data_IF_004218142397
#
_entry.id   IF_004218142397
#
_cell.length_a   1.000
_cell.length_b   1.000
_cell.length_c   1.000
_cell.angle_alpha   90.00
_cell.angle_beta   90.00
_cell.angle_gamma   90.00
#
_symmetry.space_group_name_H-M   'P 1'
#
loop_
_entity.id
_entity.type
_entity.pdbx_description
1 polymer ?
#
# COMPACT_ATOMS: atom_id res chain seq x y z
N UNK A 1 -12.34 31.65 48.85
CA UNK A 1 -11.14 31.19 48.42
C UNK A 1 -10.28 30.89 49.57
N UNK A 2 -10.56 29.75 50.06
CA UNK A 2 -10.05 28.68 51.20
C UNK A 2 -10.83 27.55 51.34
N UNK A 3 -11.67 27.00 51.06
CA UNK A 3 -12.61 25.68 51.09
C UNK A 3 -12.08 24.79 50.36
N UNK A 4 -11.98 24.98 49.12
CA UNK A 4 -11.77 23.64 47.78
C UNK A 4 -10.83 23.27 47.94
N UNK A 5 -9.65 23.38 48.63
CA UNK A 5 -7.99 22.64 48.70
C UNK A 5 -8.46 21.50 49.70
N UNK A 6 -9.12 21.45 50.82
CA UNK A 6 -9.37 20.67 51.72
C UNK A 6 -9.88 19.51 51.20
N UNK A 7 -10.41 19.16 49.97
CA UNK A 7 -11.61 17.99 49.99
C UNK A 7 -10.62 16.86 48.60
N UNK A 8 -9.53 17.75 48.50
CA UNK A 8 -8.66 16.76 47.36
C UNK A 8 -7.70 15.84 47.84
N UNK A 9 -7.06 16.32 49.17
CA UNK A 9 -6.39 15.22 49.88
C UNK A 9 -6.49 13.70 50.48
N UNK A 10 -7.83 14.23 50.58
CA UNK A 10 -8.81 12.88 51.22
C UNK A 10 -8.88 11.31 50.20
N UNK A 11 -8.33 11.20 49.24
CA UNK A 11 -9.33 9.71 48.25
C UNK A 11 -7.77 9.30 47.16
N UNK A 12 -6.15 9.84 47.94
CA UNK A 12 -5.19 8.93 47.50
C UNK A 12 -4.40 8.10 48.31
N UNK A 13 -4.70 8.30 49.39
CA UNK A 13 -4.48 7.15 50.89
C UNK A 13 -5.56 6.26 51.62
N UNK A 14 -6.05 5.63 50.40
CA UNK A 14 -6.44 4.54 51.32
C UNK A 14 -6.85 3.09 49.66
N UNK A 15 -5.95 2.58 49.31
CA UNK A 15 -6.58 1.35 48.64
C UNK A 15 -4.60 0.46 48.12
N UNK A 16 -3.64 0.53 49.59
CA UNK A 16 -2.54 -0.25 50.05
C UNK A 16 -3.07 -0.73 51.67
N UNK A 17 -3.23 -1.72 51.61
CA UNK A 17 -2.63 -2.71 52.74
C UNK A 17 -3.98 -3.35 53.06
N UNK A 18 -4.14 -4.58 52.73
CA UNK A 18 -4.71 -5.59 53.23
C UNK A 18 -4.20 -6.72 52.24
N UNK A 19 -3.24 -7.85 52.45
CA UNK A 19 -3.26 -8.98 53.32
C UNK A 19 -1.78 -9.31 53.34
N UNK A 20 -1.28 -9.80 54.06
CA UNK A 20 0.11 -10.38 54.43
C UNK A 20 -0.26 -11.90 54.66
N UNK A 21 1.09 -12.65 54.09
CA UNK A 21 1.54 -13.75 54.78
C UNK A 21 1.07 -15.06 54.53
N UNK A 22 1.68 -16.48 54.45
CA UNK A 22 1.95 -17.93 54.96
C UNK A 22 2.50 -18.78 54.14
N UNK A 23 3.55 -18.44 53.48
CA UNK A 23 4.52 -19.54 54.08
C UNK A 23 4.09 -20.73 53.39
N UNK A 24 5.07 -21.70 52.67
CA UNK A 24 5.59 -23.19 53.03
C UNK A 24 6.05 -23.81 51.21
N UNK A 25 7.80 -23.73 51.92
CA UNK A 25 8.40 -24.47 50.87
C UNK A 25 8.71 -25.71 52.06
N UNK A 26 9.36 -26.79 50.65
CA UNK A 26 11.03 -27.04 50.75
C UNK A 26 11.29 -27.79 49.53
N UNK A 27 12.21 -27.21 48.80
CA UNK A 27 13.53 -28.19 48.37
C UNK A 27 13.74 -29.64 47.68
N UNK A 28 14.24 -29.67 46.51
CA UNK A 28 15.45 -30.38 46.19
C UNK A 28 16.37 -29.93 45.26
N UNK A 29 17.80 -29.51 45.43
CA UNK A 29 18.71 -29.48 44.55
C UNK A 29 19.18 -30.57 43.59
N UNK A 30 19.68 -30.50 42.33
CA UNK A 30 20.92 -30.84 41.97
C UNK A 30 21.46 -30.27 41.26
N UNK A 31 23.09 -29.88 41.67
CA UNK A 31 24.34 -29.27 40.52
C UNK A 31 24.91 -29.81 39.68
N UNK A 32 25.07 -29.28 38.69
CA UNK A 32 26.25 -29.68 37.91
C UNK A 32 26.91 -28.63 37.07
N UNK A 33 27.88 -27.96 36.91
CA UNK A 33 29.06 -26.71 36.68
C UNK A 33 29.58 -27.53 35.62
N UNK A 34 30.30 -27.27 34.51
CA UNK A 34 31.15 -26.00 34.47
C UNK A 34 32.12 -26.44 32.83
N UNK A 35 32.45 -24.97 32.63
CA UNK A 35 33.61 -24.72 31.63
C UNK A 35 33.89 -25.46 30.07
N UNK A 36 33.73 -24.18 29.50
CA UNK A 36 35.06 -24.08 28.87
C UNK A 36 34.84 -22.39 27.67
N UNK A 37 36.12 -21.57 28.14
CA UNK A 37 36.76 -20.85 27.32
C UNK A 37 37.58 -20.62 26.98
N UNK A 38 38.11 -20.21 25.71
CA UNK A 38 38.93 -19.22 25.64
C UNK A 38 38.43 -18.37 24.33
N UNK A 39 38.69 -16.77 24.60
CA UNK A 39 39.69 -15.68 24.83
C UNK A 39 40.65 -15.84 23.34
N UNK A 40 39.91 -14.66 22.43
CA UNK A 40 41.02 -14.09 21.96
C UNK A 40 41.16 -12.53 21.59
N UNK A 41 41.49 -11.82 22.32
CA UNK A 41 41.05 -10.27 21.73
C UNK A 41 42.40 -9.92 20.80
N UNK A 42 41.81 -9.09 19.30
CA UNK A 42 43.17 -8.16 18.84
C UNK A 42 41.78 -7.44 17.98
N UNK A 43 41.25 -6.25 17.75
CA UNK A 43 41.42 -5.12 17.66
C UNK A 43 41.63 -4.38 16.62
N UNK A 44 41.27 -3.30 16.09
CA UNK A 44 41.22 -2.33 15.25
C UNK A 44 41.01 -2.14 13.35
N UNK A 45 39.72 -1.11 13.26
CA UNK A 45 39.86 -0.70 11.92
C UNK A 45 40.21 -0.95 10.82
N UNK A 46 38.44 -0.36 9.99
CA UNK A 46 38.74 0.01 8.72
C UNK A 46 37.00 0.42 8.40
N UNK A 47 36.89 1.82 8.57
CA UNK A 47 35.42 2.08 8.02
C UNK A 47 35.49 1.83 6.53
N UNK A 48 34.72 1.24 6.43
CA UNK A 48 33.81 1.24 4.79
C UNK A 48 32.98 1.43 4.94
N UNK A 49 32.89 3.13 3.47
CA UNK A 49 31.74 4.11 3.54
C UNK A 49 30.30 3.94 2.98
N UNK A 50 29.20 4.33 3.92
CA UNK A 50 27.91 4.22 3.70
C UNK A 50 27.72 4.88 2.22
N UNK A 51 26.73 3.87 1.25
CA UNK A 51 26.53 4.71 0.08
C UNK A 51 26.00 5.43 -0.26
N UNK A 52 26.14 6.50 0.64
CA UNK A 52 25.47 8.47 0.83
C UNK A 52 26.48 9.01 -0.69
N UNK A 53 27.12 8.99 -0.67
CA UNK A 53 27.94 9.45 -1.97
C UNK A 53 26.99 9.71 -3.40
N UNK A 54 26.31 8.41 -3.61
CA UNK A 54 25.62 7.53 -5.24
C UNK A 54 24.31 8.51 -4.98
N UNK A 55 23.59 9.09 -3.85
CA UNK A 55 22.36 10.04 -3.79
C UNK A 55 22.43 11.50 -4.32
N UNK A 56 23.74 11.71 -3.76
CA UNK A 56 24.34 13.26 -3.77
C UNK A 56 24.32 13.65 -5.52
N UNK A 57 25.16 12.67 -6.05
CA UNK A 57 25.44 12.50 -7.19
C UNK A 57 24.26 13.21 -8.39
N UNK A 58 23.47 12.23 -8.32
CA UNK A 58 21.95 12.49 -8.93
C UNK A 58 21.32 13.64 -8.84
N UNK A 59 21.46 14.36 -7.13
CA UNK A 59 20.45 15.41 -7.20
C UNK A 59 21.44 16.70 -7.39
N UNK A 60 22.90 16.81 -7.86
CA UNK A 60 23.28 18.33 -8.32
C UNK A 60 23.58 18.04 -9.75
N UNK A 61 23.02 16.60 -10.31
CA UNK A 61 22.54 16.79 -11.92
C UNK A 61 21.55 17.41 -12.44
N UNK A 62 20.57 17.59 -10.99
CA UNK A 62 19.50 18.14 -11.48
C UNK A 62 19.12 19.67 -11.31
N UNK A 63 20.45 20.22 -10.67
CA UNK A 63 19.70 22.07 -10.57
C UNK A 63 21.21 22.18 -11.37
N UNK A 64 21.19 21.84 -12.46
CA UNK A 64 22.49 22.61 -13.54
C UNK A 64 21.88 22.62 -14.92
N UNK A 65 20.94 22.88 -15.24
CA UNK A 65 20.08 23.16 -16.73
C UNK A 65 19.01 23.90 -16.51
N UNK A 66 19.56 25.55 -16.03
CA UNK A 66 18.34 26.52 -16.73
C UNK A 66 19.30 27.78 -15.67
N UNK A 67 20.49 27.89 -16.95
CA UNK A 67 20.45 29.39 -17.68
C UNK A 67 21.90 29.25 -18.19
N UNK A 68 21.50 30.59 -19.32
CA UNK A 68 22.68 31.25 -20.58
C UNK A 68 23.00 30.50 -21.18
N UNK A 69 22.40 30.57 -22.60
CA UNK A 69 22.97 31.05 -23.79
C UNK A 69 22.65 32.62 -24.14
N UNK A 70 23.36 34.03 -24.33
CA UNK A 70 22.86 35.24 -24.65
C UNK A 70 23.78 35.66 -25.71
N UNK A 71 23.21 35.02 -27.48
CA UNK A 71 23.21 35.78 -28.21
C UNK A 71 22.66 35.57 -29.42
N UNK A 72 21.17 36.60 -29.34
CA UNK A 72 21.11 37.29 -30.90
C UNK A 72 20.30 38.60 -30.33
N UNK A 73 20.87 39.61 -31.18
CA UNK A 73 20.48 40.98 -30.79
C UNK A 73 19.58 41.52 -32.03
N UNK A 74 18.54 42.45 -31.31
CA UNK A 74 18.18 43.40 -32.19
C UNK A 74 16.98 42.95 -33.31
N UNK A 75 15.78 43.89 -33.18
CA UNK A 75 15.01 44.52 -33.57
C UNK A 75 13.50 44.88 -32.71
N UNK A 76 13.44 45.48 -31.94
CA UNK A 76 12.87 47.13 -32.41
C UNK A 76 11.48 47.38 -32.12
N UNK A 77 11.24 47.98 -31.35
CA UNK A 77 9.86 49.14 -31.67
C UNK A 77 8.52 48.48 -31.81
N UNK A 78 7.50 48.90 -30.45
CA UNK A 78 6.74 49.73 -30.66
C UNK A 78 5.09 49.25 -30.07
N UNK A 79 4.58 49.91 -29.24
CA UNK A 79 3.52 49.83 -28.41
C UNK A 79 2.36 50.77 -29.49
N UNK A 80 1.26 50.03 -29.98
CA UNK A 80 -0.27 50.52 -29.84
C UNK A 80 -0.90 50.36 -30.76
N UNK A 81 -2.70 50.12 -29.71
CA UNK A 81 -3.96 50.06 -31.07
C UNK A 81 -4.46 49.18 -30.75
N UNK A 82 -5.66 49.03 -29.60
CA UNK A 82 -6.83 48.68 -30.35
C UNK A 82 -7.83 47.71 -30.92
N UNK A 83 -8.69 47.17 -30.90
CA UNK A 83 -10.30 46.92 -31.49
C UNK A 83 -10.00 45.46 -32.62
N UNK A 84 -10.39 44.66 -32.75
CA UNK A 84 -11.63 43.85 -33.30
C UNK A 84 -11.76 42.23 -32.76
N UNK A 85 -12.84 42.32 -32.47
CA UNK A 85 -13.83 40.49 -32.66
C UNK A 85 -13.60 40.00 -33.98
N UNK A 86 -13.89 38.83 -33.79
CA UNK A 86 -13.41 37.98 -35.14
C UNK A 86 -14.03 37.66 -36.59
N UNK A 87 -14.21 36.89 -37.53
CA UNK A 87 -14.57 35.76 -37.74
C UNK A 87 -14.20 34.74 -37.80
N UNK A 88 -15.75 33.83 -37.44
CA UNK A 88 -16.04 32.24 -37.65
C UNK A 88 -16.16 32.42 -38.98
N UNK A 89 -16.27 30.39 -39.02
CA UNK A 89 -16.42 29.67 -40.38
C UNK A 89 -15.55 28.86 -40.58
N UNK A 90 -15.42 27.86 -39.84
CA UNK A 90 -15.54 26.11 -40.34
C UNK A 90 -15.58 25.84 -41.35
N UNK A 91 -14.99 24.76 -41.79
CA UNK A 91 -15.30 23.44 -42.96
C UNK A 91 -14.16 23.63 -43.70
N UNK A 92 -13.71 22.20 -44.09
CA UNK A 92 -13.90 20.88 -44.24
C UNK A 92 -12.84 19.87 -45.04
N UNK A 93 -12.65 18.61 -44.73
CA UNK A 93 -12.25 17.83 -45.28
C UNK A 93 -11.56 17.68 -46.72
N UNK A 94 -10.25 17.14 -46.97
CA UNK A 94 -10.44 15.88 -47.72
C UNK A 94 -8.75 15.49 -48.71
N UNK A 95 -7.92 14.61 -47.69
CA UNK A 95 -7.41 14.06 -49.24
C UNK A 95 -6.24 14.67 -50.19
N UNK A 96 -4.95 14.54 -50.33
CA UNK A 96 -4.45 13.77 -51.15
C UNK A 96 -3.74 12.80 -51.08
N UNK A 97 -3.61 11.65 -51.42
CA UNK A 97 -2.45 10.96 -51.61
C UNK A 97 -1.34 11.73 -52.93
N UNK A 98 -0.10 10.89 -52.57
CA UNK A 98 0.86 10.54 -53.90
C UNK A 98 1.40 9.59 -53.25
N UNK A 99 1.93 8.29 -53.76
CA UNK A 99 2.43 7.28 -53.62
C UNK A 99 4.01 7.31 -53.97
N UNK A 100 5.06 6.67 -53.93
CA UNK A 100 6.04 6.47 -54.18
C UNK A 100 7.29 6.73 -53.63
N UNK A 101 7.85 6.27 -52.71
CA UNK A 101 9.62 5.66 -53.20
C UNK A 101 10.43 5.14 -52.18
N UNK A 102 10.38 3.42 -52.53
CA UNK A 102 10.85 2.69 -51.38
C UNK A 102 12.62 2.89 -51.77
N UNK A 103 13.42 3.27 -50.78
CA UNK A 103 14.94 3.48 -51.03
C UNK A 103 15.59 2.76 -50.05
N UNK A 104 16.36 1.72 -50.05
CA UNK A 104 16.62 1.16 -48.32
C UNK A 104 17.89 2.05 -47.92
N UNK A 105 18.40 1.92 -46.61
CA UNK A 105 19.93 1.60 -45.98
C UNK A 105 19.44 1.82 -44.50
N UNK A 106 20.27 1.69 -43.11
CA UNK A 106 20.13 0.35 -42.64
C UNK A 106 19.60 0.63 -41.56
N UNK A 107 19.52 -0.90 -40.62
CA UNK A 107 19.40 -0.39 -39.19
C UNK A 107 20.70 0.01 -38.15
N UNK A 108 20.24 0.78 -37.32
CA UNK A 108 21.33 0.81 -36.34
C UNK A 108 19.99 0.36 -34.66
N UNK A 109 20.44 -0.67 -34.79
CA UNK A 109 19.69 -0.49 -33.07
C UNK A 109 20.12 -0.38 -32.00
N UNK A 110 19.22 0.72 -31.39
CA UNK A 110 19.45 0.99 -29.95
C UNK A 110 18.08 -0.15 -29.67
N UNK A 111 18.42 -0.68 -28.73
CA UNK A 111 17.81 -1.59 -27.74
C UNK A 111 17.71 -0.59 -26.19
N UNK A 112 16.07 -0.32 -26.90
CA UNK A 112 15.45 0.28 -25.68
C UNK A 112 14.46 -0.82 -25.10
N UNK A 113 15.30 -1.52 -23.86
CA UNK A 113 14.64 -2.33 -23.61
C UNK A 113 14.49 -2.41 -21.67
N UNK A 114 15.30 -1.86 -21.64
CA UNK A 114 15.25 -2.50 -19.65
C UNK A 114 14.73 -1.51 -19.18
N UNK A 115 14.54 0.33 -19.76
CA UNK A 115 13.47 0.80 -18.90
C UNK A 115 12.37 0.55 -18.42
N UNK A 116 11.56 -0.05 -19.27
CA UNK A 116 9.90 -0.28 -19.53
C UNK A 116 9.89 -1.04 -18.75
N UNK A 117 10.75 -2.51 -18.26
CA UNK A 117 10.82 -3.26 -17.40
C UNK A 117 10.88 -3.29 -15.93
N UNK A 118 12.01 -2.10 -15.70
CA UNK A 118 12.20 -1.57 -14.58
C UNK A 118 10.81 -0.86 -14.05
N UNK A 119 10.10 0.07 -14.81
CA UNK A 119 8.94 0.80 -14.81
C UNK A 119 7.89 -0.23 -14.35
N UNK A 120 7.61 -1.17 -15.19
CA UNK A 120 6.76 -1.82 -15.31
C UNK A 120 6.58 -2.95 -13.60
N UNK A 121 7.55 -2.83 -13.31
CA UNK A 121 7.76 -3.79 -12.15
C UNK A 121 7.17 -2.93 -10.57
N UNK A 122 6.84 -1.63 -11.17
CA UNK A 122 6.26 -0.58 -9.99
C UNK A 122 5.12 -0.17 -9.39
N UNK A 123 4.10 -1.51 -9.45
CA UNK A 123 3.06 -1.37 -9.31
C UNK A 123 2.04 -2.01 -8.93
N UNK A 124 2.60 -2.95 -8.07
CA UNK A 124 2.60 -4.93 -7.72
C UNK A 124 1.33 -4.94 -6.97
N UNK A 125 1.06 -3.64 -6.40
CA UNK A 125 -0.50 -4.07 -5.80
C UNK A 125 -1.57 -4.15 -6.56
N UNK A 126 -2.06 -4.14 -7.46
CA UNK A 126 -3.06 -4.51 -8.63
C UNK A 126 -3.25 -6.13 -8.36
N UNK A 127 -1.70 -6.72 -8.69
CA UNK A 127 -1.58 -8.04 -9.36
C UNK A 127 -1.29 -9.02 -7.78
N UNK A 128 -1.47 -8.52 -7.01
CA UNK A 128 -1.02 -9.82 -5.96
C UNK A 128 -3.14 -10.19 -5.38
N UNK A 129 -3.66 -11.60 -6.22
CA UNK A 129 -4.24 -11.97 -5.93
C UNK A 129 -3.27 -13.36 -5.77
N UNK A 130 -3.09 -13.49 -4.20
CA UNK A 130 -2.50 -15.29 -4.10
C UNK A 130 -3.99 -15.88 -4.31
N UNK A 131 -3.69 -17.13 -4.63
CA UNK A 131 -4.66 -18.62 -4.98
C UNK A 131 -5.30 -18.10 -3.41
N UNK A 132 -7.17 -18.46 -3.51
CA UNK A 132 -8.08 -18.29 -3.04
C UNK A 132 -7.53 -19.85 -2.23
N UNK A 133 -8.17 -19.33 -0.70
CA UNK A 133 -7.79 -20.67 0.30
C UNK A 133 -8.90 -21.56 -0.53
N UNK A 134 -7.96 -22.76 -0.33
CA UNK A 134 -8.59 -23.85 -0.69
C UNK A 134 -10.26 -24.50 0.08
N UNK A 135 -10.39 -23.85 1.11
CA UNK A 135 -11.25 -24.16 2.10
C UNK A 135 -11.53 -22.62 2.64
N UNK A 136 -13.03 -22.80 3.23
CA UNK A 136 -13.59 -21.48 4.05
C UNK A 136 -12.38 -21.78 5.44
N UNK A 137 -11.60 -20.14 5.70
CA UNK A 137 -11.19 -20.38 6.85
C UNK A 137 -11.90 -19.30 8.31
N UNK A 138 -11.57 -19.71 9.25
CA UNK A 138 -12.08 -19.17 10.56
C UNK A 138 -11.91 -17.64 10.38
N UNK A 139 -12.35 -16.86 10.90
CA UNK A 139 -12.51 -15.46 11.33
C UNK A 139 -11.95 -15.40 11.98
N UNK A 140 -11.15 -13.72 11.69
CA UNK A 140 -9.29 -13.24 12.20
C UNK A 140 -10.12 -12.63 13.53
N UNK A 141 -9.31 -13.24 14.44
CA UNK A 141 -10.21 -12.99 15.85
C UNK A 141 -9.09 -12.26 16.84
N UNK A 142 -9.05 -11.20 17.47
CA UNK A 142 -8.44 -10.99 18.98
C UNK A 142 -7.25 -9.54 18.62
N UNK A 143 -7.00 -9.71 17.28
CA UNK A 143 -6.50 -8.04 16.53
C UNK A 143 -7.05 -6.55 17.40
N UNK A 144 -8.69 -7.04 17.64
CA UNK A 144 -9.45 -5.82 17.93
C UNK A 144 -8.92 -5.42 20.14
N UNK A 145 -8.36 -6.64 20.66
CA UNK A 145 -8.16 -6.75 21.80
C UNK A 145 -6.77 -5.94 22.24
N UNK A 146 -6.25 -5.64 20.73
CA UNK A 146 -4.73 -5.01 21.22
C UNK A 146 -4.78 -3.62 21.18
N UNK A 147 -4.26 -3.21 22.38
CA UNK A 147 -4.15 -1.57 22.38
C UNK A 147 -4.00 -0.65 21.00
N UNK A 148 -4.36 0.39 20.97
CA UNK A 148 -4.13 0.77 20.20
C UNK A 148 -2.60 1.79 20.27
N UNK A 149 -1.40 1.79 19.26
CA UNK A 149 -0.16 1.86 19.71
C UNK A 149 0.35 3.16 18.57
N UNK A 150 1.78 3.22 19.02
CA UNK A 150 2.16 4.05 17.69
C UNK A 150 2.52 3.10 16.87
N UNK A 151 2.95 3.66 15.38
CA UNK A 151 3.31 2.89 14.16
C UNK A 151 4.65 2.16 14.59
N UNK A 152 4.95 2.65 15.10
CA UNK A 152 6.87 2.18 15.25
C UNK A 152 6.55 0.94 16.38
N UNK A 153 6.22 0.89 17.47
CA UNK A 153 5.47 -0.24 18.57
C UNK A 153 4.31 -1.09 17.39
N UNK A 154 3.57 -0.82 16.62
CA UNK A 154 2.94 -1.79 16.14
C UNK A 154 3.48 -2.70 14.84
N UNK A 155 4.63 -2.11 14.57
CA UNK A 155 5.72 -2.91 13.57
C UNK A 155 6.25 -3.46 14.27
N UNK A 156 6.80 -3.83 15.28
CA UNK A 156 8.14 -4.11 16.31
C UNK A 156 7.75 -5.80 16.19
N UNK A 157 6.89 -6.46 15.98
CA UNK A 157 6.98 -7.55 15.73
C UNK A 157 7.00 -8.64 14.71
N UNK A 158 7.08 -7.34 13.87
CA UNK A 158 7.04 -8.08 12.14
C UNK A 158 8.58 -6.98 11.31
N UNK A 159 9.39 -6.26 12.12
CA UNK A 159 10.40 -5.41 11.86
C UNK A 159 10.94 -6.44 10.86
N UNK A 160 11.92 -7.45 11.49
CA UNK A 160 12.73 -7.96 11.03
C UNK A 160 12.42 -8.68 9.63
N UNK A 161 10.72 -9.17 8.93
CA UNK A 161 10.33 -9.47 7.72
C UNK A 161 10.53 -7.89 6.85
N UNK A 162 10.83 -7.00 7.14
CA UNK A 162 10.66 -5.80 6.17
C UNK A 162 11.64 -5.29 6.17
N UNK A 163 12.43 -4.97 4.89
CA UNK A 163 13.78 -4.29 4.53
C UNK A 163 13.09 -2.68 4.38
N UNK A 164 14.35 -2.14 5.32
CA UNK A 164 14.28 -0.69 5.84
C UNK A 164 13.10 -0.12 6.64
N UNK A 165 12.51 -0.53 7.00
CA UNK A 165 11.20 -0.39 7.77
C UNK A 165 11.29 0.78 8.44
N UNK A 166 12.23 1.23 9.67
CA UNK A 166 12.31 2.28 10.04
C UNK A 166 12.80 3.05 9.26
N UNK A 167 12.92 3.41 8.55
CA UNK A 167 13.34 4.71 7.42
C UNK A 167 11.76 4.77 6.96
N UNK A 168 10.91 3.61 6.30
CA UNK A 168 9.44 4.23 5.82
C UNK A 168 8.71 4.46 7.12
N UNK A 169 8.80 4.06 8.09
CA UNK A 169 7.76 4.54 9.23
C UNK A 169 8.10 5.52 9.74
N UNK A 170 9.44 6.39 9.55
CA UNK A 170 9.45 7.44 9.54
C UNK A 170 8.85 8.77 8.62
N UNK A 171 9.37 8.05 7.62
CA UNK A 171 9.19 8.71 6.40
C UNK A 171 7.49 8.89 6.15
N UNK A 172 6.78 7.60 6.24
CA UNK A 172 5.07 7.73 6.79
C UNK A 172 4.77 8.74 7.45
N UNK A 173 5.02 8.81 9.16
CA UNK A 173 4.57 9.57 9.83
C UNK A 173 4.93 10.61 9.65
N UNK A 174 6.06 11.27 8.76
CA UNK A 174 6.51 13.44 8.15
C UNK A 174 5.42 13.44 7.55
N UNK A 175 5.30 12.30 6.26
CA UNK A 175 4.28 12.28 5.44
C UNK A 175 2.60 12.62 5.79
N UNK A 176 2.24 12.00 6.63
CA UNK A 176 1.14 12.06 7.41
C UNK A 176 0.94 13.11 7.90
N UNK A 177 1.89 13.86 8.88
CA UNK A 177 1.96 15.03 9.80
C UNK A 177 1.53 16.54 8.52
N UNK A 178 2.66 16.28 7.46
CA UNK A 178 2.34 17.37 6.27
C UNK A 178 0.89 17.28 6.02
N UNK A 179 0.03 16.14 5.60
CA UNK A 179 -1.12 16.15 4.85
C UNK A 179 -2.26 16.29 5.89
N UNK A 180 -3.11 17.09 5.39
CA UNK A 180 -4.07 18.00 5.43
C UNK A 180 -5.73 17.21 6.34
N UNK A 181 -5.87 15.80 6.11
CA UNK A 181 -6.59 14.64 6.35
C UNK A 181 -6.84 14.97 7.63
N UNK A 182 -7.90 15.54 8.49
CA UNK A 182 -8.15 15.87 9.61
C UNK A 182 -9.12 14.83 10.02
N UNK A 183 -9.51 13.85 9.81
CA UNK A 183 -10.02 12.77 10.25
C UNK A 183 -9.47 11.94 11.23
N UNK A 184 -7.83 11.44 10.33
CA UNK A 184 -7.47 10.18 10.97
C UNK A 184 -6.33 11.21 12.14
N UNK A 185 -6.17 10.18 12.85
CA UNK A 185 -4.68 10.88 13.55
C UNK A 185 -3.32 10.47 12.74
N UNK A 186 -1.94 10.81 13.14
CA UNK A 186 -0.89 10.40 12.64
C UNK A 186 -0.64 9.47 12.55
N UNK A 187 -0.73 8.63 13.52
CA UNK A 187 -0.37 7.49 13.53
C UNK A 187 -1.32 6.08 12.79
N UNK A 188 -2.32 6.73 12.26
CA UNK A 188 -3.41 5.56 11.59
C UNK A 188 -3.47 6.23 10.48
N UNK A 189 -2.80 7.48 9.93
CA UNK A 189 -2.50 7.97 8.47
C UNK A 189 -1.48 7.19 8.23
N UNK A 190 -0.42 7.31 8.90
CA UNK A 190 0.81 6.93 8.62
C UNK A 190 0.89 5.56 8.29
N UNK A 191 0.27 4.76 9.05
CA UNK A 191 -0.63 2.80 9.05
C UNK A 191 -0.93 2.96 7.34
N UNK A 192 -1.65 3.84 6.71
CA UNK A 192 -2.18 3.21 5.73
C UNK A 192 -1.03 3.69 4.40
N UNK A 193 -0.04 4.71 4.80
CA UNK A 193 1.16 5.73 4.12
C UNK A 193 1.97 4.35 4.03
N UNK A 194 2.08 3.48 4.81
CA UNK A 194 2.93 2.65 5.09
C UNK A 194 2.84 1.27 4.30
N UNK A 195 1.46 1.45 4.27
CA UNK A 195 0.52 0.14 3.60
C UNK A 195 1.11 -0.08 2.35
N UNK A 196 0.64 1.22 1.29
CA UNK A 196 0.86 1.90 0.40
C UNK A 196 2.22 2.23 -0.27
N UNK A 197 3.41 1.89 0.53
CA UNK A 197 4.85 2.18 -0.24
C UNK A 197 4.97 0.60 -0.88
N UNK A 198 5.50 1.12 -1.90
CA UNK A 198 5.95 -0.20 -2.55
C UNK A 198 7.16 -0.10 -2.07
N UNK A 199 8.07 -1.47 -2.22
CA UNK A 199 9.56 -2.01 -2.03
C UNK A 199 9.72 -2.99 -2.77
N UNK A 200 10.70 -2.88 -3.34
CA UNK A 200 11.77 -4.40 -4.03
C UNK A 200 12.83 -4.87 -3.28
N UNK A 201 12.92 -6.24 -2.87
CA UNK A 201 11.89 -7.26 -3.20
C UNK A 201 10.68 -7.44 -2.83
N UNK A 202 9.74 -7.82 -3.47
CA UNK A 202 8.64 -7.85 -3.18
C UNK A 202 8.02 -9.06 -1.71
N UNK A 203 8.79 -9.86 -1.46
CA UNK A 203 8.74 -10.60 -0.43
C UNK A 203 9.08 -10.33 0.87
N UNK A 204 10.48 -8.73 0.69
CA UNK A 204 10.71 -8.06 1.81
C UNK A 204 9.45 -6.56 1.85
N UNK A 205 8.29 -6.68 1.05
CA UNK A 205 7.12 -5.48 0.88
C UNK A 205 6.00 -5.74 2.08
N UNK A 206 6.09 -4.59 2.88
CA UNK A 206 4.96 -5.14 4.04
C UNK A 206 3.57 -4.99 3.45
N UNK A 207 2.75 -4.85 2.35
CA UNK A 207 1.57 -4.95 1.99
C UNK A 207 1.42 -6.37 1.19
N UNK A 208 2.84 -6.94 0.83
CA UNK A 208 2.08 -8.34 0.21
C UNK A 208 2.59 -9.27 1.15
N UNK A 209 3.27 -9.00 2.02
CA UNK A 209 3.65 -10.23 3.12
C UNK A 209 2.99 -9.93 4.15
N UNK A 210 2.22 -8.92 4.23
CA UNK A 210 0.57 -9.08 5.52
C UNK A 210 -0.57 -9.55 4.44
N UNK A 211 -0.41 -9.20 3.57
CA UNK A 211 -1.54 -9.61 2.31
C UNK A 211 -1.75 -11.24 2.04
N UNK A 212 -0.23 -11.95 2.11
CA UNK A 212 0.10 -13.43 2.12
C UNK A 212 -0.30 -14.20 3.88
N UNK A 213 -0.12 -12.95 4.44
CA UNK A 213 -0.42 -13.70 6.23
C UNK A 213 -1.97 -13.71 6.15
N UNK A 214 -2.75 -12.56 5.60
CA UNK A 214 -4.27 -12.60 5.66
C UNK A 214 -4.58 -14.34 5.20
N UNK A 215 -4.61 -14.08 4.62
CA UNK A 215 -4.82 -15.61 3.47
C UNK A 215 -4.19 -16.79 4.10
N UNK A 216 -3.32 -16.54 4.79
CA UNK A 216 -2.77 -18.15 5.64
C UNK A 216 -4.18 -19.09 6.19
N UNK A 217 -3.98 -20.07 5.57
CA UNK A 217 -5.01 -20.73 6.97
C UNK A 217 -4.48 -21.15 7.92
N UNK A 218 -3.06 -20.49 8.79
CA UNK A 218 -2.92 -21.04 10.03
C UNK A 218 -3.06 -19.43 10.80
N UNK A 219 -3.90 -19.33 11.27
CA UNK A 219 -4.71 -17.85 11.66
C UNK A 219 -3.51 -17.23 13.26
N UNK A 220 -2.36 -18.40 13.53
CA UNK A 220 -1.60 -18.13 14.45
C UNK A 220 -0.27 -16.82 13.71
N UNK A 221 -0.51 -17.08 12.17
CA UNK A 221 0.75 -16.44 11.67
C UNK A 221 0.09 -15.06 11.63
N UNK A 222 -1.35 -14.39 11.72
CA UNK A 222 -1.44 -13.54 12.10
C UNK A 222 -0.88 -12.57 13.12
N UNK A 223 -1.17 -13.42 14.38
CA UNK A 223 -0.78 -12.92 15.64
C UNK A 223 0.43 -11.70 15.74
N UNK A 224 1.69 -11.86 15.18
CA UNK A 224 2.23 -10.73 14.74
C UNK A 224 2.42 -9.75 14.62
N UNK A 225 0.93 -9.82 13.57
CA UNK A 225 0.38 -8.18 12.41
C UNK A 225 -0.48 -7.63 13.83
N UNK A 226 -1.12 -8.28 14.77
CA UNK A 226 -1.97 -7.68 15.66
C UNK A 226 -2.13 -6.13 15.78
N UNK A 227 -0.73 -5.71 16.37
CA UNK A 227 -0.64 -4.52 16.47
C UNK A 227 -1.21 -3.13 15.43
N UNK A 228 -0.07 -3.58 14.32
CA UNK A 228 0.18 -2.95 12.82
C UNK A 228 -1.51 -3.34 12.31
N UNK A 229 -2.27 -4.38 12.49
CA UNK A 229 -3.52 -4.88 11.80
C UNK A 229 -4.23 -3.97 12.57
N UNK A 230 -4.25 -3.38 14.07
CA UNK A 230 -5.72 -3.04 14.86
C UNK A 230 -5.58 -1.69 14.37
N UNK A 231 -3.91 -0.96 14.41
CA UNK A 231 -4.04 0.91 14.02
C UNK A 231 -4.34 0.92 12.20
N UNK A 232 -4.11 0.03 11.50
CA UNK A 232 -4.45 0.37 9.68
C UNK A 232 -6.10 -0.10 9.91
N UNK A 233 -6.76 -1.43 10.73
CA UNK A 233 -8.46 -1.41 10.71
C UNK A 233 -8.60 -0.10 11.32
N UNK A 234 -8.30 0.07 12.29
CA UNK A 234 -8.80 1.51 13.16
C UNK A 234 -8.65 2.81 12.54
N UNK A 235 -8.14 3.04 11.11
CA UNK A 235 -7.87 4.05 10.39
C UNK A 235 -8.98 3.81 9.02
N UNK A 236 -9.03 2.50 8.78
CA UNK A 236 -9.71 2.56 7.83
C UNK A 236 -11.71 2.47 7.99
N UNK A 237 -11.46 1.61 9.16
CA UNK A 237 -12.99 2.35 10.27
C UNK A 237 -13.47 3.92 10.09
N UNK A 238 -12.49 4.64 10.32
CA UNK A 238 -12.77 5.62 10.41
C UNK A 238 -13.25 6.76 8.87
N UNK A 239 -12.43 6.06 8.05
CA UNK A 239 -13.23 6.62 6.57
C UNK A 239 -14.27 6.02 5.99
N UNK A 240 -15.09 7.23 5.86
CA UNK A 240 -16.57 6.89 4.85
C UNK A 240 -16.61 5.86 3.86
N UNK A 241 -17.54 4.61 4.13
CA UNK A 241 -17.36 3.84 2.84
C UNK A 241 -17.84 4.48 1.59
N UNK A 242 -17.32 3.74 0.68
CA UNK A 242 -17.33 4.29 -0.62
C UNK A 242 -18.62 2.97 -1.18
N UNK A 243 -19.60 3.22 -1.91
CA UNK A 243 -20.59 2.64 -2.60
C UNK A 243 -20.65 2.75 -3.66
N UNK A 244 -19.48 1.80 -4.71
CA UNK A 244 -19.79 1.96 -6.28
C UNK A 244 -19.03 0.67 -6.75
N UNK A 245 -19.46 0.39 -8.41
CA UNK A 245 -18.56 -0.04 -8.89
C UNK A 245 -16.73 -0.06 -8.97
N UNK A 246 -16.03 -0.96 -8.48
CA UNK A 246 -14.40 -1.12 -8.75
C UNK A 246 -13.90 -1.34 -9.57
N UNK A 247 -12.55 -1.39 -9.68
CA UNK A 247 -11.89 -2.46 -10.95
C UNK A 247 -10.42 -2.65 -10.17
N UNK A 248 -10.54 -4.26 -10.38
CA UNK A 248 -9.11 -4.81 -10.22
C UNK A 248 -8.66 -5.56 -11.39
N UNK A 249 -7.28 -5.25 -11.54
CA UNK A 249 -6.96 -5.89 -12.98
C UNK A 249 -5.85 -6.64 -12.16
N UNK A 250 -5.73 -7.93 -13.09
CA UNK A 250 -4.85 -9.02 -12.14
C UNK A 250 -4.14 -9.54 -13.31
N UNK A 251 -2.39 -9.27 -13.58
CA UNK A 251 -1.87 -10.11 -14.95
C UNK A 251 -1.29 -11.07 -15.41
N UNK A 252 -0.60 -11.51 -15.93
CA UNK A 252 -0.64 -13.14 -16.39
C UNK A 252 -1.12 -14.56 -15.48
N UNK A 253 -2.73 -14.52 -15.80
CA UNK A 253 -3.28 -15.22 -14.43
C UNK A 253 -4.68 -14.91 -15.36
N UNK A 254 -5.27 -16.23 -15.57
CA UNK A 254 -6.89 -17.03 -15.65
C UNK A 254 -7.51 -17.11 -14.32
N UNK A 255 -8.48 -16.55 -13.40
CA UNK A 255 -8.86 -17.08 -12.49
C UNK A 255 -10.60 -17.13 -12.71
N UNK A 256 -10.88 -17.14 -13.93
CA UNK A 256 -12.37 -17.82 -14.54
C UNK A 256 -12.76 -18.74 -13.59
N UNK A 257 -11.96 -20.39 -13.71
CA UNK A 257 -12.64 -21.14 -13.15
C UNK A 257 -12.20 -21.23 -11.68
N UNK A 258 -11.58 -20.46 -10.81
CA UNK A 258 -11.93 -20.35 -9.36
C UNK A 258 -12.89 -19.68 -9.42
N UNK A 259 -13.74 -18.65 -9.44
CA UNK A 259 -15.33 -18.20 -9.69
C UNK A 259 -15.98 -18.71 -10.28
N UNK A 260 -16.78 -19.81 -9.67
CA UNK A 260 -18.02 -20.07 -10.34
C UNK A 260 -19.14 -18.79 -10.25
N UNK A 261 -20.52 -18.77 -11.26
CA UNK A 261 -21.48 -18.02 -10.99
C UNK A 261 -22.06 -18.18 -9.61
N UNK A 262 -22.42 -17.79 -9.27
CA UNK A 262 -23.46 -17.89 -7.67
C UNK A 262 -22.91 -18.49 -6.77
N UNK A 263 -21.63 -18.54 -6.68
CA UNK A 263 -20.57 -19.16 -5.83
C UNK A 263 -20.57 -17.87 -4.68
N UNK A 264 -20.12 -18.06 -3.61
CA UNK A 264 -19.61 -17.21 -2.54
C UNK A 264 -17.96 -17.31 -2.04
N UNK A 265 -17.06 -16.23 -2.29
CA UNK A 265 -16.04 -16.24 -1.80
C UNK A 265 -15.53 -15.56 -0.53
N UNK A 266 -14.77 -15.45 0.18
CA UNK A 266 -14.12 -14.34 1.02
C UNK A 266 -12.60 -14.22 0.72
N UNK A 267 -12.79 -12.77 0.49
CA UNK A 267 -11.50 -11.95 -0.07
C UNK A 267 -10.79 -11.32 1.35
N UNK A 268 -9.74 -12.64 2.06
CA UNK A 268 -8.96 -12.13 3.10
C UNK A 268 -7.98 -10.91 2.94
N UNK A 269 -7.31 -10.85 1.65
CA UNK A 269 -6.48 -9.73 1.93
C UNK A 269 -6.74 -8.04 1.66
N UNK A 270 -6.41 -7.32 2.19
CA UNK A 270 -6.53 -5.68 1.34
C UNK A 270 -6.49 -5.88 0.05
N UNK A 271 -7.60 -4.63 -0.69
CA UNK A 271 -7.01 -5.17 -2.53
C UNK A 271 -7.42 -3.88 -2.90
N UNK A 272 -6.36 -3.29 -3.35
CA UNK A 272 -6.17 -2.30 -3.89
C UNK A 272 -7.23 -2.18 -5.20
N UNK A 273 -7.93 -1.43 -5.52
CA UNK A 273 -8.88 -1.04 -6.35
C UNK A 273 -8.75 0.99 -6.97
N UNK A 274 -9.74 0.64 -8.30
CA UNK A 274 -9.83 1.85 -8.84
C UNK A 274 -11.32 2.22 -9.14
N UNK A 275 -11.63 3.42 -9.25
CA UNK A 275 -13.01 3.50 -10.00
C UNK A 275 -12.85 4.05 -11.12
N UNK A 276 -11.64 3.99 -12.10
CA UNK A 276 -11.32 4.25 -13.12
C UNK A 276 -10.93 3.57 -14.12
N UNK A 277 -12.30 3.11 -14.65
CA UNK A 277 -12.08 1.67 -15.40
C UNK A 277 -10.93 2.16 -16.52
N UNK A 278 -10.88 3.40 -17.41
CA UNK A 278 -10.22 3.42 -18.43
C UNK A 278 -7.98 3.24 -18.41
N UNK A 279 -8.28 3.43 -16.60
CA UNK A 279 -7.27 3.62 -16.25
C UNK A 279 -6.51 2.07 -16.36
N UNK A 280 -6.88 0.76 -16.48
CA UNK A 280 -6.83 -0.73 -16.73
C UNK A 280 -6.01 -0.71 -17.91
N UNK A 281 -6.36 -0.15 -19.23
CA UNK A 281 -5.70 -0.30 -20.08
C UNK A 281 -4.12 0.37 -20.34
N UNK A 282 -3.82 0.68 -19.12
CA UNK A 282 -2.46 1.29 -19.02
C UNK A 282 -1.69 0.23 -18.61
N UNK A 283 -0.24 0.13 -18.99
CA UNK A 283 0.58 -1.26 -18.43
C UNK A 283 0.38 -1.02 -16.47
N UNK A 284 0.50 -0.24 -16.09
CA UNK A 284 0.75 -0.12 -14.44
C UNK A 284 -0.58 -0.62 -14.11
N UNK A 285 -1.60 -0.95 -13.93
CA UNK A 285 -2.78 -1.64 -13.93
C UNK A 285 -2.94 -2.88 -13.91
N UNK A 286 -3.30 -2.68 -15.61
CA UNK A 286 -3.69 -4.52 -16.68
C UNK A 286 -3.26 -4.69 -17.85
N UNK A 287 -3.28 -3.42 -18.45
CA UNK A 287 -3.09 -3.56 -19.55
C UNK A 287 -4.03 -4.25 -20.80
N UNK A 288 -3.37 -3.86 -21.95
CA UNK A 288 -4.26 -4.60 -23.06
C UNK A 288 -3.72 -5.90 -23.69
N UNK A 289 -2.56 -6.53 -23.28
CA UNK A 289 -2.21 -7.26 -23.66
C UNK A 289 -1.51 -8.76 -22.61
N UNK A 290 -1.74 -9.67 -22.95
CA UNK A 290 -1.09 -10.93 -22.02
C UNK A 290 -1.96 -11.72 -21.69
N UNK A 291 -2.05 -12.71 -20.75
CA UNK A 291 -3.15 -13.48 -19.85
C UNK A 291 -3.48 -12.74 -18.85
N UNK A 292 -5.15 -11.94 -18.42
CA UNK A 292 -5.53 -11.52 -18.04
C UNK A 292 -6.51 -11.48 -17.24
N UNK A 293 -6.70 -10.95 -15.81
CA UNK A 293 -8.12 -11.38 -15.28
C UNK A 293 -8.70 -9.56 -14.50
N UNK A 294 -9.50 -9.18 -15.15
CA UNK A 294 -10.25 -7.71 -14.81
C UNK A 294 -11.66 -8.39 -14.00
N UNK A 295 -11.51 -7.80 -12.37
CA UNK A 295 -12.67 -7.75 -11.49
C UNK A 295 -13.19 -6.10 -11.81
N UNK A 296 -14.75 -6.54 -12.03
CA UNK A 296 -15.78 -5.51 -11.86
C UNK A 296 -16.51 -5.76 -10.29
N UNK A 297 -16.12 -4.84 -9.41
CA UNK A 297 -17.01 -5.16 -7.98
C UNK A 297 -17.46 -4.28 -7.28
N UNK A 298 -19.46 -4.79 -7.54
CA UNK A 298 -20.23 -3.81 -6.52
C UNK A 298 -19.45 -3.86 -5.00
N UNK A 299 -19.09 -3.11 -4.50
CA UNK A 299 -18.56 -2.59 -3.50
C UNK A 299 -19.65 -2.06 -2.44
N UNK A 300 -19.63 -2.35 -1.24
CA UNK A 300 -20.43 -1.51 -0.14
C UNK A 300 -19.63 -0.72 1.26
N UNK A 301 -18.34 -1.43 1.09
CA UNK A 301 -16.96 -0.60 2.11
C UNK A 301 -15.89 -0.76 1.71
N UNK A 302 -15.64 -0.16 0.01
CA UNK A 302 -14.10 0.23 -0.42
C UNK A 302 -14.24 1.83 0.97
N UNK A 303 -12.89 2.12 0.62
CA UNK A 303 -12.26 2.64 1.25
C UNK A 303 -11.39 3.79 0.67
N UNK A 304 -12.12 5.44 0.23
CA UNK A 304 -10.75 6.14 -0.58
C UNK A 304 -9.55 6.48 0.41
N UNK A 305 -8.59 6.27 -0.23
CA UNK A 305 -7.19 6.63 0.84
C UNK A 305 -6.30 7.36 -0.26
N UNK A 306 -6.53 8.32 -1.30
CA UNK A 306 -5.78 8.90 -1.74
C UNK A 306 -5.04 9.53 -1.12
N UNK A 307 -5.89 10.48 -0.04
CA UNK A 307 -5.41 11.47 0.74
C UNK A 307 -3.93 11.06 1.96
N UNK A 308 -4.39 9.84 1.92
CA UNK A 308 -3.40 9.17 2.75
C UNK A 308 -2.28 7.73 2.35
N UNK A 309 -2.54 8.13 1.34
CA UNK A 309 -1.57 6.74 0.22
C UNK A 309 -0.01 7.89 -0.25
N UNK A 310 0.81 6.54 0.28
CA UNK A 310 2.47 7.25 -0.69
C UNK A 310 2.16 7.16 -1.71
N UNK A 311 1.47 6.84 -2.58
CA UNK A 311 0.95 6.73 -4.37
C UNK A 311 -0.43 7.56 -4.22
N UNK A 312 0.05 9.34 -4.30
CA UNK A 312 -1.41 10.04 -4.59
C UNK A 312 -1.82 10.26 -6.02
N UNK A 313 -1.23 9.70 -6.78
CA UNK A 313 -2.08 9.61 -8.23
C UNK A 313 -2.99 8.57 -8.87
N UNK A 314 -3.07 7.57 -7.58
CA UNK A 314 -3.82 6.56 -8.25
C UNK A 314 -5.17 6.37 -7.94
N UNK A 315 -5.52 7.49 -7.16
CA UNK A 315 -7.56 7.62 -6.79
C UNK A 315 -7.68 6.02 -6.15
N UNK A 316 -6.55 5.47 -5.68
CA UNK A 316 -6.91 4.25 -4.76
C UNK A 316 -8.09 4.45 -3.88
N UNK A 317 -8.85 3.38 -3.78
CA UNK A 317 -9.90 2.74 -3.19
C UNK A 317 -9.37 1.30 -2.92
N UNK A 318 -9.64 1.20 -1.89
CA UNK A 318 -8.57 -0.12 -0.92
C UNK A 318 -9.77 -0.66 -0.06
N UNK A 319 -10.09 -1.96 -0.68
CA UNK A 319 -11.38 -2.81 0.32
C UNK A 319 -10.72 -3.27 1.40
N UNK A 320 -10.90 -3.15 2.35
CA UNK A 320 -10.67 -3.69 3.70
C UNK A 320 -11.06 -5.18 3.73
N UNK A 321 -10.10 -6.06 4.60
CA UNK A 321 -10.13 -7.81 4.68
C UNK A 321 -11.06 -8.20 4.79
N UNK A 322 -11.63 -9.50 4.53
CA UNK A 322 -12.07 -10.53 5.06
C UNK A 322 -13.84 -10.34 4.73
N UNK A 323 -13.59 -10.03 3.34
CA UNK A 323 -14.93 -9.17 2.49
C UNK A 323 -15.47 -10.12 2.01
N UNK A 324 -16.82 -10.33 1.82
CA UNK A 324 -17.64 -11.34 1.42
C UNK A 324 -18.58 -11.04 -0.03
N UNK A 325 -18.12 -12.16 -0.50
CA UNK A 325 -18.74 -11.80 -2.17
C UNK A 325 -19.45 -13.06 -2.85
N UNK A 326 -20.41 -12.46 -3.81
CA UNK A 326 -20.82 -13.15 -4.60
C UNK A 326 -20.77 -13.14 -6.28
N UNK A 327 -20.46 -14.08 -6.96
CA UNK A 327 -19.90 -14.20 -8.29
C UNK A 327 -21.16 -14.25 -9.01
N UNK A 328 -21.09 -13.04 -9.76
CA UNK A 328 -22.70 -12.89 -10.95
C UNK A 328 -22.48 -13.22 -12.10
N UNK A 329 -21.50 -13.31 -12.41
CA UNK A 329 -21.28 -13.58 -13.92
C UNK A 329 -19.76 -13.55 -14.63
N UNK A 330 -19.41 -14.10 -15.42
CA UNK A 330 -18.29 -14.15 -15.94
C UNK A 330 -17.96 -13.90 -17.70
N UNK A 331 -17.53 -12.62 -18.09
CA UNK A 331 -17.55 -12.41 -20.10
C UNK A 331 -15.67 -13.23 -19.91
N UNK A 332 -15.43 -13.47 -21.46
CA UNK A 332 -14.28 -13.52 -21.80
C UNK A 332 -14.04 -12.87 -23.51
N UNK A 333 -13.93 -11.72 -23.99
CA UNK A 333 -14.23 -10.75 -24.59
C UNK A 333 -13.26 -10.43 -25.66
N UNK A 334 -12.15 -11.17 -25.21
CA UNK A 334 -10.79 -11.60 -25.80
C UNK A 334 -9.97 -12.31 -24.99
N UNK A 335 -8.95 -13.57 -26.28
CA UNK A 335 -8.79 -14.24 -26.21
C UNK A 335 -8.24 -14.51 -24.38
N UNK A 336 -7.51 -13.70 -24.37
CA UNK A 336 -6.47 -13.58 -23.06
C UNK A 336 -6.94 -12.02 -21.98
N UNK A 337 -7.94 -11.81 -22.38
CA UNK A 337 -9.31 -11.39 -21.32
C UNK A 337 -9.90 -11.68 -20.11
N UNK A 338 -10.07 -12.16 -19.11
CA UNK A 338 -11.64 -12.56 -18.39
C UNK A 338 -11.59 -12.09 -17.80
N UNK A 339 -13.20 -11.44 -17.37
CA UNK A 339 -14.07 -10.56 -16.88
C UNK A 339 -14.56 -11.25 -15.76
N UNK A 340 -14.80 -10.89 -14.85
CA UNK A 340 -15.55 -11.20 -13.50
C UNK A 340 -15.73 -10.36 -12.81
N UNK A 341 -17.29 -10.58 -13.03
CA UNK A 341 -18.41 -10.02 -11.94
C UNK A 341 -19.17 -10.54 -10.84
N UNK A 342 -18.26 -9.38 -9.68
CA UNK A 342 -18.56 -9.72 -7.82
C UNK A 342 -19.39 -8.41 -7.43
N UNK A 343 -20.35 -9.00 -6.36
CA UNK A 343 -21.13 -8.19 -5.67
C UNK A 343 -20.64 -8.49 -4.16
N UNK A 344 -20.47 -7.43 -3.75
CA UNK A 344 -20.28 -7.53 -1.54
C UNK A 344 -21.67 -8.09 -1.46
N UNK A 345 -21.36 -8.74 -0.57
CA UNK A 345 -22.33 -9.12 -0.03
C UNK A 345 -22.46 -9.50 1.92
N UNK A 346 -23.60 -9.03 2.50
CA UNK A 346 -23.56 -9.63 3.43
C UNK A 346 -22.93 -10.95 4.02
N UNK A 347 -21.76 -11.36 4.84
CA UNK A 347 -21.48 -12.71 5.23
C UNK A 347 -22.35 -12.54 6.62
N UNK A 348 -22.49 -14.69 6.74
CA UNK A 348 -23.65 -15.01 7.48
C UNK A 348 -22.77 -15.35 8.77
N UNK A 349 -21.30 -14.47 8.85
CA UNK A 349 -20.61 -14.78 10.56
C UNK A 349 -20.17 -13.51 10.46
N UNK A 350 -19.79 -13.15 11.55
CA UNK A 350 -18.77 -12.10 11.50
C UNK A 350 -17.12 -12.39 10.95
N UNK A 351 -16.70 -12.23 10.09
CA UNK A 351 -15.28 -12.44 9.09
C UNK A 351 -14.16 -12.12 9.99
N UNK A 352 -14.33 -10.86 10.74
CA UNK A 352 -13.36 -9.92 11.33
C UNK A 352 -13.76 -9.03 11.45
N UNK A 353 -13.60 -8.76 13.25
CA UNK A 353 -14.48 -7.95 14.55
C UNK A 353 -13.70 -6.35 14.28
N UNK A 354 -14.72 -5.50 14.54
CA UNK A 354 -14.48 -4.34 14.42
C UNK A 354 -13.24 -3.96 15.14
N UNK A 355 -12.60 -2.95 15.38
CA UNK A 355 -11.42 -2.44 15.34
C UNK A 355 -11.67 -2.09 16.99
N UNK A 356 -12.48 -1.61 17.50
CA UNK A 356 -12.95 -1.27 18.79
C UNK A 356 -13.91 -1.87 19.78
#
# INVERSE_FOLDING_TARGET
>A
MNESRARRRQKIAAHQRLTCHTLLHPTNEVIADAKDVPSNTEEFETWERCPVEKLMYYIEQSEKEDDEDPHNTQIKTEMTGSLHSPPDITKTYAKQEVASAVQDRPATGVTIKESDEEQNKMHCRYFDIGTLPKQTLLPITGYNKTPLMSLEDAIQSVHHLIDNIDVKVKVAKQNAQQRHGRMLSVEESAAIQLYTMEAFPLDRCLYYILNKTLRSANRRDLIPWFPYLKLLMTALWKLPPVRRTVWRGIKNVNLSEQYQEGQHYTWWNLSSCTETLTVMQTPQFLGTEGLRTLFSIECENGKEIKEYSYLEYENEILLPPALYFEVLGKLNPAPDLYIIHIRQIVSPYELICPPF
#
